data_IF_488105181886
#
_entry.id   IF_488105181886
#
_cell.length_a   1.000
_cell.length_b   1.000
_cell.length_c   1.000
_cell.angle_alpha   90.00
_cell.angle_beta   90.00
_cell.angle_gamma   90.00
#
_symmetry.space_group_name_H-M   'P 1'
#
loop_
_entity.id
_entity.type
_entity.pdbx_description
1 polymer ?
#
# COMPACT_ATOMS: atom_id res chain seq x y z
N UNK A 1 0.14 29.68 -7.72
CA UNK A 1 0.41 28.41 -7.03
C UNK A 1 1.95 27.85 -7.88
N UNK A 2 3.09 28.37 -6.86
CA UNK A 2 4.32 27.27 -7.18
C UNK A 2 4.22 26.05 -7.21
N UNK A 3 4.43 25.74 -8.41
CA UNK A 3 4.84 24.52 -8.70
C UNK A 3 6.12 23.93 -7.79
N UNK A 4 5.66 23.56 -6.67
CA UNK A 4 7.08 23.30 -6.06
C UNK A 4 7.72 22.10 -6.87
N UNK A 5 9.15 22.65 -7.32
CA UNK A 5 9.88 21.73 -8.04
C UNK A 5 10.22 20.45 -7.37
N UNK A 6 9.90 18.83 -7.89
CA UNK A 6 9.99 18.04 -7.20
C UNK A 6 11.29 18.17 -6.65
N UNK A 7 11.61 17.00 -5.03
CA UNK A 7 12.86 17.47 -4.79
C UNK A 7 13.29 15.82 -4.44
N UNK A 8 15.05 16.09 -5.39
CA UNK A 8 15.60 15.22 -4.78
C UNK A 8 16.40 14.83 -4.18
N UNK A 9 16.96 13.85 -3.69
CA UNK A 9 17.95 13.59 -2.67
C UNK A 9 19.02 12.51 -3.08
N UNK A 10 20.06 12.13 -2.80
CA UNK A 10 20.56 11.45 -2.61
C UNK A 10 20.45 10.50 -1.57
N UNK A 11 20.53 8.87 -2.13
CA UNK A 11 20.27 8.13 -0.93
C UNK A 11 21.75 7.32 -0.25
N UNK A 12 21.43 6.19 0.88
CA UNK A 12 23.05 5.51 1.63
C UNK A 12 23.52 5.29 0.52
N UNK A 13 23.16 4.60 -0.52
CA UNK A 13 23.84 4.13 -1.71
C UNK A 13 24.92 5.05 -2.61
N UNK A 14 24.47 5.95 -2.38
CA UNK A 14 24.78 7.07 -3.64
C UNK A 14 24.14 7.41 -4.84
N UNK A 15 22.58 6.90 -4.87
CA UNK A 15 22.08 7.24 -5.80
C UNK A 15 20.32 8.21 -5.64
N UNK A 16 20.42 9.08 -6.99
CA UNK A 16 19.61 10.22 -7.18
C UNK A 16 18.10 9.17 -6.86
N UNK A 17 17.45 9.84 -5.55
CA UNK A 17 16.07 9.65 -5.37
C UNK A 17 14.72 10.84 -5.19
N UNK A 18 13.66 10.80 -5.82
CA UNK A 18 12.93 12.08 -5.54
C UNK A 18 11.84 11.50 -4.57
N UNK A 19 11.56 12.62 -4.01
CA UNK A 19 10.28 12.41 -2.71
C UNK A 19 9.23 12.03 -3.15
N UNK A 20 8.60 12.87 -4.88
CA UNK A 20 7.30 12.45 -4.89
C UNK A 20 7.71 10.99 -5.66
N UNK A 21 8.78 10.49 -6.57
CA UNK A 21 8.68 9.26 -6.26
C UNK A 21 8.56 8.13 -5.23
N UNK A 22 8.58 8.20 -4.63
CA UNK A 22 8.82 7.87 -2.83
C UNK A 22 7.24 7.85 -2.43
N UNK A 23 6.77 8.86 -2.23
CA UNK A 23 4.91 9.09 -2.29
C UNK A 23 4.64 8.39 -2.96
N UNK A 24 4.83 8.29 -4.26
CA UNK A 24 3.69 8.08 -5.37
C UNK A 24 3.70 6.14 -4.95
N UNK A 25 4.99 5.49 -4.67
CA UNK A 25 5.13 4.18 -4.27
C UNK A 25 4.52 4.00 -2.95
N UNK A 26 4.61 5.19 -2.09
CA UNK A 26 3.51 3.89 -1.05
C UNK A 26 1.91 4.59 -1.65
N UNK A 27 1.82 5.32 -2.26
CA UNK A 27 0.47 5.21 -3.04
C UNK A 27 -0.24 4.01 -3.66
N UNK A 28 0.66 3.93 -4.62
CA UNK A 28 0.67 2.28 -5.12
C UNK A 28 0.66 1.19 -4.07
N UNK A 29 1.35 1.25 -3.43
CA UNK A 29 1.39 -0.16 -2.51
C UNK A 29 0.18 0.24 -1.60
N UNK A 30 -0.71 1.16 -1.02
CA UNK A 30 -1.87 1.47 -0.51
C UNK A 30 -3.45 0.95 -1.45
N UNK A 31 -3.18 1.32 -2.29
CA UNK A 31 -3.99 1.15 -3.71
C UNK A 31 -3.78 -0.59 -3.67
N UNK A 32 -3.02 -1.50 -4.02
CA UNK A 32 -2.71 -2.57 -3.46
C UNK A 32 -3.13 -3.17 -2.58
N UNK A 33 -3.09 -2.27 -1.38
CA UNK A 33 -3.84 -3.24 -0.18
C UNK A 33 -5.05 -3.21 -0.32
N UNK A 34 -5.51 -2.31 -0.77
CA UNK A 34 -7.28 -1.83 -0.80
C UNK A 34 -7.31 -2.99 -1.50
N UNK A 35 -7.15 -3.38 -3.11
CA UNK A 35 -7.15 -4.41 -4.38
C UNK A 35 -7.13 -5.70 -3.36
N UNK A 36 -6.30 -6.27 -2.60
CA UNK A 36 -6.38 -7.56 -2.31
C UNK A 36 -7.39 -7.90 -0.70
N UNK A 37 -7.64 -6.74 -0.14
CA UNK A 37 -8.08 -6.89 1.19
C UNK A 37 -9.68 -6.60 0.81
N UNK A 38 -10.13 -6.16 -0.36
CA UNK A 38 -11.40 -6.08 -0.68
C UNK A 38 -11.42 -6.90 -1.69
N UNK A 39 -10.78 -8.08 -1.98
CA UNK A 39 -11.02 -8.86 -2.83
C UNK A 39 -10.86 -9.27 -4.21
N UNK A 40 -10.11 -8.07 -5.15
CA UNK A 40 -9.85 -7.87 -6.23
C UNK A 40 -8.17 -9.25 -6.90
N UNK A 41 -8.88 -9.42 -8.17
CA UNK A 41 -8.02 -10.56 -8.46
C UNK A 41 -6.94 -9.97 -7.91
N UNK A 42 -6.34 -11.41 -7.65
CA UNK A 42 -4.57 -11.35 -6.44
C UNK A 42 -3.95 -11.08 -7.85
N UNK A 43 -4.05 -11.62 -9.16
CA UNK A 43 -2.16 -11.77 -10.01
C UNK A 43 -2.69 -10.12 -10.84
N UNK A 44 -3.63 -9.39 -10.51
CA UNK A 44 -3.72 -8.36 -10.85
C UNK A 44 -3.32 -7.01 -9.74
N UNK A 45 -3.51 -7.50 -8.47
CA UNK A 45 -3.22 -6.90 -7.35
C UNK A 45 -1.61 -6.78 -6.94
N UNK A 46 -1.13 -8.20 -7.43
CA UNK A 46 -0.06 -8.60 -6.94
C UNK A 46 1.37 -7.92 -7.70
N UNK A 47 0.77 -7.01 -8.89
CA UNK A 47 1.60 -6.65 -9.44
C UNK A 47 2.14 -4.51 -8.78
N UNK A 48 1.18 -4.34 -7.95
CA UNK A 48 1.25 -3.09 -7.07
C UNK A 48 2.51 -2.97 -6.10
N UNK A 49 2.95 -3.99 -5.76
CA UNK A 49 4.19 -4.04 -4.87
C UNK A 49 5.43 -3.97 -5.19
N UNK A 50 5.41 -4.24 -7.04
CA UNK A 50 7.05 -4.43 -7.76
C UNK A 50 6.29 -2.86 -8.52
N UNK A 51 5.16 -2.19 -8.75
CA UNK A 51 5.39 -0.96 -8.89
C UNK A 51 5.43 0.06 -8.74
N UNK A 52 5.53 0.11 -6.90
CA UNK A 52 5.97 0.73 -5.95
C UNK A 52 7.70 1.10 -6.11
N UNK A 53 8.27 -0.48 -5.87
CA UNK A 53 9.06 -0.52 -5.73
C UNK A 53 9.96 0.65 -7.10
N UNK A 54 9.21 0.34 -8.50
CA UNK A 54 9.84 0.67 -9.85
C UNK A 54 9.67 2.10 -9.66
N UNK A 55 8.97 2.84 -9.39
CA UNK A 55 8.51 4.45 -9.23
C UNK A 55 9.35 4.27 -7.89
N UNK A 56 9.31 4.61 -6.88
CA UNK A 56 10.23 5.12 -5.53
C UNK A 56 11.34 4.78 -6.40
N UNK A 57 12.32 4.19 -7.29
CA UNK A 57 13.61 4.10 -7.50
C UNK A 57 13.88 4.35 -8.78
N UNK A 58 13.01 4.84 -9.64
CA UNK A 58 13.38 5.37 -10.90
C UNK A 58 13.94 6.99 -11.20
N UNK A 59 15.40 6.20 -11.47
CA UNK A 59 16.22 7.58 -12.14
C UNK A 59 15.68 9.69 -12.22
N UNK A 60 14.33 9.66 -12.63
CA UNK A 60 13.63 10.31 -13.19
C UNK A 60 12.37 10.53 -12.60
N UNK A 61 12.73 12.19 -12.10
CA UNK A 61 10.90 12.47 -11.31
C UNK A 61 9.68 12.02 -11.99
N UNK A 62 9.08 11.58 -11.25
CA UNK A 62 7.76 11.00 -11.86
C UNK A 62 6.57 12.23 -12.11
N UNK A 63 6.59 13.24 -11.61
CA UNK A 63 6.59 14.76 -11.86
C UNK A 63 6.47 14.96 -13.60
N UNK A 64 7.23 15.32 -13.76
CA UNK A 64 8.55 15.58 -14.71
C UNK A 64 8.10 14.17 -16.10
N UNK A 65 8.12 13.31 -15.75
CA UNK A 65 8.04 11.77 -17.01
C UNK A 65 6.28 12.50 -17.02
N UNK A 66 5.63 12.80 -15.91
CA UNK A 66 4.00 12.49 -15.89
C UNK A 66 4.12 13.92 -16.99
N UNK A 67 4.36 14.95 -16.88
CA UNK A 67 4.14 16.40 -17.71
C UNK A 67 4.92 16.12 -19.13
N UNK A 68 5.60 14.83 -19.41
CA UNK A 68 6.40 14.88 -20.73
C UNK A 68 5.70 13.73 -21.58
N UNK A 69 4.23 13.34 -20.64
CA UNK A 69 3.78 12.01 -20.93
C UNK A 69 4.76 10.32 -21.36
N UNK A 70 5.41 10.65 -20.60
CA UNK A 70 6.66 9.32 -20.65
C UNK A 70 6.41 8.77 -19.12
N UNK A 71 5.45 8.26 -18.76
CA UNK A 71 5.40 7.66 -17.42
C UNK A 71 5.42 6.33 -17.88
N UNK A 72 5.23 5.46 -19.11
CA UNK A 72 5.77 4.35 -19.69
C UNK A 72 6.67 4.06 -19.91
N UNK A 73 8.12 4.95 -19.60
CA UNK A 73 8.99 4.23 -19.94
C UNK A 73 9.46 3.97 -18.38
N UNK A 74 8.74 4.31 -17.22
CA UNK A 74 9.25 3.30 -16.09
C UNK A 74 8.36 1.54 -16.19
N UNK A 75 9.53 0.62 -16.25
CA UNK A 75 8.91 -0.50 -16.12
C UNK A 75 7.84 -1.06 -15.63
N UNK A 76 6.78 -2.05 -16.25
CA UNK A 76 6.09 -2.24 -15.49
C UNK A 76 4.56 -1.41 -16.14
N UNK A 77 4.97 -0.32 -16.00
CA UNK A 77 3.77 1.17 -16.24
C UNK A 77 3.46 0.98 -17.99
N UNK A 78 2.14 0.42 -18.35
CA UNK A 78 1.47 0.83 -19.41
C UNK A 78 0.14 2.04 -19.06
N UNK A 79 -0.83 1.78 -20.07
CA UNK A 79 -1.98 3.23 -20.08
C UNK A 79 -2.71 3.41 -19.04
N UNK A 80 -3.12 1.93 -18.28
CA UNK A 80 -3.76 1.76 -17.12
C UNK A 80 -3.51 1.93 -16.00
N UNK A 81 -1.90 2.06 -15.25
CA UNK A 81 -0.97 2.24 -14.54
C UNK A 81 -0.89 3.79 -14.58
N UNK A 82 -0.15 4.29 -16.17
CA UNK A 82 0.39 5.40 -16.21
C UNK A 82 -1.39 6.78 -16.14
N UNK A 83 -2.47 6.65 -16.43
CA UNK A 83 -3.74 6.97 -15.81
C UNK A 83 -3.88 7.17 -14.46
N UNK A 84 -3.40 6.04 -13.89
CA UNK A 84 -3.81 5.92 -12.28
C UNK A 84 -2.54 7.22 -11.52
N UNK A 85 -1.13 6.45 -12.23
CA UNK A 85 -0.37 7.90 -11.17
C UNK A 85 -0.50 9.23 -11.70
N UNK A 86 -1.36 9.63 -13.14
CA UNK A 86 -1.51 10.40 -13.53
C UNK A 86 -2.86 11.16 -12.80
N UNK A 87 -3.80 10.52 -12.59
CA UNK A 87 -4.43 11.19 -11.46
C UNK A 87 -4.75 11.13 -10.24
N UNK A 88 -3.54 10.22 -9.69
CA UNK A 88 -3.00 10.78 -8.40
C UNK A 88 -2.11 12.08 -7.88
N UNK A 89 -1.38 12.05 -8.96
CA UNK A 89 -0.71 13.47 -9.09
C UNK A 89 -1.20 14.57 -9.31
N UNK A 90 -2.27 14.85 -10.06
CA UNK A 90 -3.10 15.83 -10.61
C UNK A 90 -4.30 16.25 -9.35
N UNK A 91 -4.57 14.78 -8.82
CA UNK A 91 -6.28 15.39 -7.76
C UNK A 91 -5.58 14.79 -6.69
N UNK A 92 -4.69 13.54 -6.11
CA UNK A 92 -4.11 12.88 -4.84
C UNK A 92 -5.28 11.66 -4.53
N UNK A 93 -6.23 11.20 -5.43
CA UNK A 93 -6.80 9.86 -5.48
C UNK A 93 -6.85 10.09 -7.22
N UNK A 94 -7.75 8.34 -7.26
CA UNK A 94 -7.53 7.96 -8.33
C UNK A 94 -8.73 7.30 -8.28
N UNK A 95 -10.07 7.10 -9.55
CA UNK A 95 -11.11 6.75 -10.02
C UNK A 95 -11.24 4.87 -8.58
N UNK A 96 -10.05 4.04 -9.27
CA UNK A 96 -9.92 2.87 -8.75
C UNK A 96 -9.78 2.78 -7.12
N UNK A 97 -8.87 3.46 -6.51
CA UNK A 97 -9.06 4.15 -5.10
C UNK A 97 -10.27 3.92 -4.84
N UNK A 98 -10.65 5.21 -5.02
CA UNK A 98 -12.40 5.81 -4.54
C UNK A 98 -13.07 4.71 -4.86
N UNK A 99 -13.32 3.36 -5.37
CA UNK A 99 -14.24 2.61 -6.42
C UNK A 99 -13.88 1.01 -5.09
N UNK A 100 -13.00 1.30 -4.78
CA UNK A 100 -12.43 -0.14 -3.79
C UNK A 100 -12.43 0.59 -2.51
N UNK A 101 -12.15 1.36 -1.91
CA UNK A 101 -12.49 2.32 -0.87
C UNK A 101 -13.95 1.97 -0.12
N UNK A 102 -14.56 2.39 -0.68
CA UNK A 102 -16.14 1.43 -0.46
C UNK A 102 -16.36 0.62 0.06
N UNK A 103 -15.92 -0.80 -0.63
CA UNK A 103 -15.62 -2.00 0.06
C UNK A 103 -14.65 -2.35 0.51
N UNK A 104 -13.59 -1.86 1.36
CA UNK A 104 -13.36 -1.95 2.77
C UNK A 104 -13.26 -0.84 3.47
N UNK A 105 -13.58 -1.06 4.77
CA UNK A 105 -13.62 -0.17 5.94
C UNK A 105 -12.04 0.48 6.46
N UNK A 106 -12.19 1.43 6.36
CA UNK A 106 -10.93 2.60 6.71
C UNK A 106 -10.20 1.34 8.13
N UNK A 107 -11.19 0.90 9.07
CA UNK A 107 -10.05 0.46 10.50
C UNK A 107 -10.18 -1.04 9.90
N UNK A 108 -10.34 -1.50 9.01
CA UNK A 108 -9.41 -2.76 8.59
C UNK A 108 -8.51 -2.52 7.79
N UNK A 109 -8.28 -1.53 6.70
CA UNK A 109 -7.37 -0.93 6.64
C UNK A 109 -5.82 -0.53 7.31
N UNK A 110 -6.38 -0.03 7.88
CA UNK A 110 -5.55 0.47 9.70
C UNK A 110 -4.33 -1.28 10.48
N UNK A 111 -5.47 -2.37 10.39
CA UNK A 111 -4.62 -3.36 10.44
C UNK A 111 -3.57 -3.40 9.56
N UNK A 112 -3.58 -3.67 8.14
CA UNK A 112 -2.65 -3.42 6.81
C UNK A 112 -1.41 -2.86 7.38
N UNK A 113 -1.36 -1.76 8.40
CA UNK A 113 -0.22 -0.79 9.08
C UNK A 113 0.51 -1.14 10.05
N UNK A 114 -0.15 -2.22 10.47
CA UNK A 114 0.59 -3.13 11.60
C UNK A 114 1.58 -4.04 11.28
N UNK A 115 2.98 -4.01 11.71
CA UNK A 115 4.21 -4.81 12.00
C UNK A 115 3.82 -5.98 11.80
N UNK A 116 4.09 -6.79 10.25
CA UNK A 116 4.04 -7.96 10.18
C UNK A 116 2.43 -8.66 9.82
N UNK A 117 1.94 -7.59 9.70
CA UNK A 117 0.51 -8.08 8.70
C UNK A 117 0.35 -7.88 7.68
N UNK A 118 0.71 -8.63 6.52
CA UNK A 118 0.42 -8.37 5.29
C UNK A 118 -0.96 -8.11 4.82
N UNK A 119 -1.34 -7.48 3.85
CA UNK A 119 -2.43 -7.20 3.04
C UNK A 119 -3.61 -8.89 3.04
N UNK A 120 -2.65 -9.94 2.54
CA UNK A 120 -3.27 -11.13 2.84
C UNK A 120 -3.58 -11.96 3.71
N UNK A 121 -2.71 -11.53 4.93
CA UNK A 121 -3.01 -11.80 6.74
C UNK A 121 -4.49 -10.80 6.68
N UNK A 122 -4.47 -9.78 6.67
CA UNK A 122 -5.62 -8.88 6.97
C UNK A 122 -6.82 -9.44 5.82
N UNK A 123 -6.97 -9.37 4.35
CA UNK A 123 -7.80 -10.17 3.93
C UNK A 123 -8.59 -11.41 4.81
N UNK A 124 -7.55 -12.41 5.04
CA UNK A 124 -8.47 -13.92 5.70
C UNK A 124 -8.86 -13.23 7.24
N UNK A 125 -7.98 -12.48 7.62
CA UNK A 125 -9.14 -11.54 9.55
C UNK A 125 -10.13 -11.35 9.14
N UNK A 126 -10.14 -10.32 8.22
CA UNK A 126 -11.70 -9.45 8.06
C UNK A 126 -13.07 -10.64 7.21
N UNK A 127 -12.36 -11.28 6.32
CA UNK A 127 -13.32 -12.05 5.31
C UNK A 127 -14.06 -13.54 6.02
N UNK A 128 -12.71 -13.84 6.89
CA UNK A 128 -13.24 -15.43 7.55
C UNK A 128 -13.10 -15.37 8.76
N UNK A 129 -12.64 -14.39 9.69
CA UNK A 129 -12.80 -14.31 10.84
C UNK A 129 -13.26 -13.31 11.81
N UNK A 130 -14.04 -12.16 10.41
CA UNK A 130 -14.73 -11.21 10.68
C UNK A 130 -13.98 -10.06 11.64
N UNK A 131 -13.00 -9.90 11.73
CA UNK A 131 -12.35 -9.02 12.36
C UNK A 131 -12.15 -7.48 11.65
N UNK A 132 -12.78 -6.63 12.10
CA UNK A 132 -13.19 -5.10 11.24
C UNK A 132 -12.38 -4.43 12.00
N UNK A 133 -11.50 -4.42 13.10
CA UNK A 133 -10.38 -3.44 13.77
C UNK A 133 -9.72 -4.18 14.28
N UNK A 134 -8.59 -2.91 14.79
CA UNK A 134 -7.66 -3.27 16.41
C UNK A 134 -8.20 -3.84 17.41
N UNK A 135 -9.52 -3.73 17.67
CA UNK A 135 -9.88 -4.06 19.03
C UNK A 135 -10.75 -4.99 19.02
N UNK A 136 -11.10 -5.56 17.95
CA UNK A 136 -11.69 -7.32 17.28
C UNK A 136 -10.28 -7.72 17.33
N UNK A 137 -9.55 -7.41 16.99
CA UNK A 137 -7.86 -7.81 16.80
C UNK A 137 -7.25 -8.94 18.41
N UNK A 138 -7.36 -7.45 19.10
CA UNK A 138 -6.67 -7.54 20.53
C UNK A 138 -7.64 -8.83 21.18
N UNK A 139 -8.94 -8.64 20.73
CA UNK A 139 -9.79 -9.40 21.80
C UNK A 139 -9.93 -11.13 21.36
N UNK A 140 -9.80 -10.78 19.84
CA UNK A 140 -9.05 -12.04 19.47
C UNK A 140 -8.12 -13.12 19.60
N UNK A 141 -7.18 -11.93 19.87
CA UNK A 141 -6.07 -12.92 20.54
C UNK A 141 -6.21 -12.72 22.13
N UNK A 142 -6.79 -12.08 22.50
CA UNK A 142 -6.87 -12.50 24.09
C UNK A 142 -7.73 -13.42 24.51
N UNK A 143 -8.48 -14.30 23.46
CA UNK A 143 -9.26 -15.19 23.52
C UNK A 143 -8.46 -16.29 22.86
N UNK A 144 -7.67 -16.40 22.27
CA UNK A 144 -6.69 -17.32 21.58
C UNK A 144 -7.54 -18.05 20.51
N UNK A 145 -8.35 -17.00 19.82
CA UNK A 145 -9.07 -17.51 18.71
C UNK A 145 -8.29 -17.36 17.27
N UNK A 146 -6.96 -16.72 17.50
CA UNK A 146 -6.07 -17.03 16.19
C UNK A 146 -5.08 -18.04 16.30
N UNK A 147 -4.76 -18.68 17.63
CA UNK A 147 -3.93 -20.15 17.58
C UNK A 147 -4.19 -20.95 16.03
N UNK A 148 -3.08 -21.34 15.75
CA UNK A 148 -3.09 -21.85 14.56
C UNK A 148 -3.17 -21.53 12.91
N UNK A 149 -3.75 -20.15 13.17
CA UNK A 149 -4.38 -19.28 12.30
C UNK A 149 -2.92 -19.20 10.90
N UNK A 150 -2.87 -19.83 9.86
CA UNK A 150 -2.04 -19.72 8.97
C UNK A 150 -1.54 -18.19 8.75
N UNK A 151 -0.30 -18.21 8.77
CA UNK A 151 0.00 -16.07 8.81
C UNK A 151 0.29 -15.24 10.03
N UNK A 152 -0.01 -16.42 11.22
CA UNK A 152 0.07 -16.00 12.53
C UNK A 152 0.95 -16.17 13.12
N UNK A 153 2.14 -16.54 13.20
CA UNK A 153 3.24 -17.29 13.95
C UNK A 153 3.73 -16.43 15.57
N UNK A 154 3.85 -17.21 16.38
CA UNK A 154 4.34 -16.24 17.71
C UNK A 154 4.82 -15.30 17.77
N UNK A 155 5.59 -15.14 16.36
CA UNK A 155 6.60 -13.50 16.48
C UNK A 155 5.77 -12.24 15.96
N UNK A 156 4.79 -12.82 15.08
CA UNK A 156 4.08 -11.89 14.29
C UNK A 156 2.47 -11.47 15.88
N UNK A 157 2.21 -12.65 16.31
CA UNK A 157 1.03 -12.12 17.43
C UNK A 157 1.88 -11.25 18.45
N UNK A 158 3.23 -11.83 18.69
CA UNK A 158 3.97 -10.82 19.21
C UNK A 158 3.95 -9.50 18.96
N UNK A 159 4.38 -9.22 17.74
CA UNK A 159 5.03 -7.84 17.18
C UNK A 159 3.14 -7.27 17.00
N UNK A 160 2.36 -7.45 16.72
CA UNK A 160 0.94 -7.13 17.01
C UNK A 160 0.78 -6.68 18.01
N UNK A 161 0.73 -7.67 19.67
CA UNK A 161 0.06 -7.35 20.57
C UNK A 161 1.23 -5.74 20.92
N UNK A 162 2.95 -6.00 20.25
CA UNK A 162 3.54 -4.39 20.83
C UNK A 162 2.95 -3.38 19.97
N UNK A 163 2.53 -2.98 18.96
CA UNK A 163 1.81 -2.30 18.03
C UNK A 163 0.25 -1.89 18.97
N UNK A 164 -0.39 -2.84 19.28
CA UNK A 164 -1.72 -2.43 19.81
C UNK A 164 -1.43 -1.58 21.46
N UNK A 165 -0.52 -2.18 22.37
CA UNK A 165 -0.39 -2.15 23.88
C UNK A 165 0.54 -0.72 23.46
N UNK A 166 1.59 0.15 22.65
CA UNK A 166 2.08 0.96 21.98
C UNK A 166 2.24 1.11 20.74
N UNK A 167 1.01 2.05 20.54
CA UNK A 167 0.61 2.74 18.74
C UNK A 167 1.87 3.93 18.91
#
# INVERSE_FOLDING_TARGET
MKSSADESYIDEKGRTRWRRNDEMGERLKQLGEYLIIGGYEESHAARYPRLAHAVSRYPESIVELHKGGRLEEIPGIGDTIATIIGELLDTGTCQKLEDWAKHTPRSVMEMAAVPGLGAKTVKMLYQEHNIVDLAGLADALDADRLAGVKGLGPKTISAIRSHITNP
#
